data_IF_877962552506
#
_entry.id   IF_877962552506
#
_cell.length_a   1.000
_cell.length_b   1.000
_cell.length_c   1.000
_cell.angle_alpha   90.00
_cell.angle_beta   90.00
_cell.angle_gamma   90.00
#
_symmetry.space_group_name_H-M   'P 1'
#
loop_
_entity.id
_entity.type
_entity.pdbx_description
1 polymer ?
#
# COMPACT_ATOMS: atom_id res chain seq x y z
N UNK A 1 -15.95 -43.98 -16.05
CA UNK A 1 -14.49 -43.91 -16.05
C UNK A 1 -13.82 -42.65 -16.04
N UNK A 2 -14.07 -41.82 -16.82
CA UNK A 2 -13.54 -40.28 -16.98
C UNK A 2 -13.72 -39.83 -15.69
N UNK A 3 -15.07 -39.95 -15.04
CA UNK A 3 -15.15 -39.16 -13.70
C UNK A 3 -14.32 -39.11 -12.57
N UNK A 4 -14.16 -41.01 -12.75
CA UNK A 4 -12.96 -41.48 -11.45
C UNK A 4 -11.78 -40.87 -11.62
N UNK A 5 -11.13 -40.69 -12.60
CA UNK A 5 -9.82 -40.33 -12.78
C UNK A 5 -9.31 -38.72 -12.97
N UNK A 6 -10.34 -37.68 -13.02
CA UNK A 6 -10.33 -35.92 -12.97
C UNK A 6 -10.52 -36.91 -10.98
N UNK A 7 -11.58 -37.21 -10.46
CA UNK A 7 -11.19 -37.27 -8.97
C UNK A 7 -10.21 -38.11 -8.54
N UNK A 8 -9.27 -39.02 -9.32
CA UNK A 8 -8.21 -39.51 -8.86
C UNK A 8 -6.50 -38.71 -8.85
N UNK A 9 -7.29 -37.57 -9.96
CA UNK A 9 -5.85 -36.34 -9.95
C UNK A 9 -6.16 -35.40 -8.97
N UNK A 10 -7.29 -35.42 -8.42
CA UNK A 10 -6.88 -34.41 -7.18
C UNK A 10 -6.71 -34.92 -5.86
N UNK A 11 -6.10 -36.43 -6.00
CA UNK A 11 -6.07 -37.13 -4.84
C UNK A 11 -4.40 -37.44 -4.48
N UNK A 12 -3.57 -37.04 -5.65
CA UNK A 12 -2.38 -36.69 -5.48
C UNK A 12 -2.03 -35.34 -4.39
N UNK A 13 -1.48 -35.67 -3.32
CA UNK A 13 -1.27 -34.26 -2.41
C UNK A 13 0.04 -34.07 -3.07
N UNK A 14 0.24 -33.12 -4.17
CA UNK A 14 1.19 -32.53 -4.45
C UNK A 14 1.54 -31.22 -4.64
N UNK A 15 2.03 -30.94 -3.35
CA UNK A 15 2.63 -29.79 -3.47
C UNK A 15 3.80 -29.47 -4.83
N UNK A 16 3.48 -28.60 -5.16
CA UNK A 16 4.34 -28.65 -6.47
C UNK A 16 5.78 -27.64 -5.75
N UNK A 17 6.95 -29.17 -6.73
CA UNK A 17 7.93 -28.65 -6.13
C UNK A 17 8.65 -28.32 -7.44
N UNK A 18 9.69 -27.57 -7.26
CA UNK A 18 10.30 -26.64 -8.43
C UNK A 18 11.39 -27.56 -9.10
N UNK A 19 11.46 -27.12 -10.19
CA UNK A 19 11.92 -28.07 -11.16
C UNK A 19 13.22 -27.46 -11.01
N UNK A 20 14.85 -28.84 -11.19
CA UNK A 20 15.64 -28.72 -11.50
C UNK A 20 16.09 -26.84 -12.65
N UNK A 21 16.58 -25.52 -11.88
CA UNK A 21 16.30 -24.85 -12.54
C UNK A 21 17.47 -24.50 -13.56
N UNK A 22 17.48 -23.84 -14.81
CA UNK A 22 18.65 -23.62 -15.79
C UNK A 22 19.42 -22.37 -15.21
N UNK A 23 20.59 -22.58 -15.73
CA UNK A 23 21.44 -21.80 -15.62
C UNK A 23 20.37 -19.69 -15.64
N UNK A 24 19.80 -20.27 -16.72
CA UNK A 24 19.00 -19.21 -17.28
C UNK A 24 17.81 -18.23 -16.46
N UNK A 25 17.24 -19.33 -15.54
CA UNK A 25 16.00 -18.81 -14.91
C UNK A 25 16.37 -17.77 -13.66
N UNK A 26 17.62 -17.60 -13.51
CA UNK A 26 18.45 -16.45 -12.17
C UNK A 26 18.26 -15.10 -13.02
N UNK A 27 19.02 -15.23 -14.41
CA UNK A 27 18.87 -13.48 -15.45
C UNK A 27 17.31 -13.45 -15.66
N UNK A 28 16.62 -14.40 -16.17
CA UNK A 28 14.95 -14.04 -16.76
C UNK A 28 14.53 -13.00 -15.42
N UNK A 29 14.60 -13.71 -14.28
CA UNK A 29 14.20 -13.20 -12.89
C UNK A 29 14.60 -11.75 -12.86
N UNK A 30 15.71 -11.70 -12.74
CA UNK A 30 16.20 -10.20 -12.80
C UNK A 30 15.75 -9.25 -13.50
N UNK A 31 15.74 -9.66 -15.16
CA UNK A 31 15.55 -9.30 -16.23
C UNK A 31 13.63 -8.32 -15.66
N UNK A 32 13.11 -9.46 -15.14
CA UNK A 32 11.53 -9.65 -15.12
C UNK A 32 11.73 -8.25 -13.92
N UNK A 33 12.05 -8.53 -12.91
CA UNK A 33 12.09 -7.70 -12.04
C UNK A 33 12.42 -5.82 -12.04
N UNK A 34 13.49 -6.06 -12.76
CA UNK A 34 14.30 -4.58 -13.38
C UNK A 34 13.11 -4.46 -14.14
N UNK A 35 12.45 -4.83 -15.00
CA UNK A 35 11.41 -4.18 -16.29
C UNK A 35 10.00 -4.31 -15.48
N UNK A 36 9.58 -4.64 -14.34
CA UNK A 36 8.73 -4.04 -13.61
C UNK A 36 8.70 -2.80 -12.84
N UNK A 37 10.06 -3.01 -11.89
CA UNK A 37 10.10 -1.43 -11.48
C UNK A 37 10.40 -0.48 -12.16
N UNK A 38 11.27 -0.61 -13.70
CA UNK A 38 10.58 0.57 -14.59
C UNK A 38 9.68 1.13 -15.16
N UNK A 39 8.54 0.20 -14.96
CA UNK A 39 7.17 0.50 -15.78
C UNK A 39 6.46 1.14 -14.85
N UNK A 40 6.98 0.66 -13.00
CA UNK A 40 6.11 1.53 -12.10
C UNK A 40 7.07 2.95 -12.04
N UNK A 41 8.37 3.43 -12.10
CA UNK A 41 9.12 4.12 -11.26
C UNK A 41 8.87 5.11 -12.84
N UNK A 42 8.89 4.42 -14.39
CA UNK A 42 8.38 5.60 -15.15
C UNK A 42 6.77 5.52 -15.66
N UNK A 43 6.11 5.25 -14.65
CA UNK A 43 4.55 5.26 -14.54
C UNK A 43 4.09 5.12 -15.79
N UNK A 44 4.51 4.23 -16.85
CA UNK A 44 4.80 3.82 -18.07
C UNK A 44 3.00 2.99 -18.03
N UNK A 45 2.84 2.73 -17.58
CA UNK A 45 1.44 1.58 -16.78
C UNK A 45 1.10 1.77 -15.47
N UNK A 46 0.10 1.33 -15.33
CA UNK A 46 -0.68 1.80 -14.29
C UNK A 46 -0.30 0.59 -12.96
N UNK A 47 0.80 0.92 -11.48
CA UNK A 47 1.00 0.14 -10.51
C UNK A 47 0.49 -1.39 -10.62
N UNK A 48 -0.55 -1.59 -10.66
CA UNK A 48 -1.05 -2.33 -10.27
C UNK A 48 -1.25 -3.85 -11.85
N UNK A 49 -1.27 -2.96 -12.88
CA UNK A 49 -1.55 -3.55 -14.30
C UNK A 49 0.19 -4.00 -13.98
N UNK A 50 1.26 -2.93 -14.27
CA UNK A 50 2.77 -3.90 -14.16
C UNK A 50 2.74 -4.93 -13.49
N UNK A 51 2.82 -4.79 -11.75
CA UNK A 51 2.76 -5.61 -11.25
C UNK A 51 2.10 -7.06 -11.58
N UNK A 52 0.87 -7.15 -12.33
CA UNK A 52 0.07 -7.97 -12.62
C UNK A 52 1.32 -8.36 -13.69
N UNK A 53 1.04 -8.11 -14.90
CA UNK A 53 2.10 -8.62 -15.85
C UNK A 53 3.43 -9.27 -15.27
N UNK A 54 4.26 -8.45 -14.82
CA UNK A 54 5.36 -9.28 -13.78
C UNK A 54 5.26 -10.34 -13.25
N UNK A 55 3.80 -10.80 -12.71
CA UNK A 55 3.82 -11.74 -11.70
C UNK A 55 3.04 -12.81 -13.25
N UNK A 56 2.23 -12.67 -14.02
CA UNK A 56 2.11 -13.63 -15.14
C UNK A 56 3.32 -14.00 -15.89
N UNK A 57 4.20 -12.92 -16.28
CA UNK A 57 5.61 -13.75 -16.76
C UNK A 57 6.29 -14.13 -16.13
N UNK A 58 6.15 -13.74 -14.77
CA UNK A 58 6.96 -15.26 -13.77
C UNK A 58 6.31 -16.23 -13.74
N UNK A 59 5.15 -16.84 -13.98
CA UNK A 59 4.66 -18.12 -13.81
C UNK A 59 4.54 -18.47 -14.92
N UNK A 60 4.42 -17.76 -16.67
CA UNK A 60 4.77 -18.21 -17.72
C UNK A 60 6.21 -18.64 -17.92
N UNK A 61 7.14 -18.18 -17.41
CA UNK A 61 8.57 -18.69 -17.18
C UNK A 61 8.89 -20.10 -16.58
N UNK A 62 8.08 -19.89 -15.48
CA UNK A 62 8.49 -21.07 -14.84
C UNK A 62 7.65 -22.51 -14.98
N UNK A 63 6.86 -21.85 -16.08
CA UNK A 63 5.88 -23.02 -17.33
C UNK A 63 6.76 -23.48 -18.02
N UNK A 64 7.40 -22.68 -18.62
CA UNK A 64 8.63 -23.02 -19.93
C UNK A 64 9.94 -23.85 -19.12
N UNK A 65 9.70 -23.70 -17.95
CA UNK A 65 11.42 -24.75 -17.31
C UNK A 65 10.74 -25.86 -16.85
N UNK A 66 9.59 -26.43 -16.64
CA UNK A 66 9.28 -27.60 -16.31
C UNK A 66 7.56 -27.59 -16.21
N UNK A 67 7.09 -28.45 -15.49
CA UNK A 67 5.57 -28.70 -14.76
C UNK A 67 5.34 -27.09 -14.20
N UNK A 68 4.57 -25.88 -14.02
CA UNK A 68 4.79 -24.75 -13.48
C UNK A 68 3.81 -25.43 -12.72
N UNK A 69 3.58 -24.23 -11.62
CA UNK A 69 2.79 -24.31 -10.29
C UNK A 69 1.29 -24.35 -10.63
N UNK A 70 0.86 -25.32 -9.82
CA UNK A 70 -1.03 -25.06 -10.69
C UNK A 70 -1.21 -23.36 -9.93
N UNK A 71 -2.69 -23.09 -10.14
CA UNK A 71 -3.29 -21.85 -9.88
C UNK A 71 -3.30 -22.22 -8.17
N UNK A 72 -3.75 -23.24 -7.78
CA UNK A 72 -3.56 -23.38 -6.11
C UNK A 72 -2.25 -23.02 -5.25
N UNK A 73 -1.16 -23.52 -5.71
CA UNK A 73 -0.07 -23.30 -5.42
C UNK A 73 0.23 -21.68 -5.84
N UNK A 74 0.00 -20.96 -6.52
CA UNK A 74 0.04 -19.41 -7.11
C UNK A 74 -0.62 -18.52 -6.20
N UNK A 75 -2.07 -18.99 -5.91
CA UNK A 75 -2.55 -18.42 -4.64
C UNK A 75 -2.05 -18.49 -2.88
N UNK A 76 -1.33 -19.54 -2.82
CA UNK A 76 -0.43 -19.63 -1.70
C UNK A 76 0.82 -18.39 -1.40
N UNK A 77 0.98 -18.20 -2.69
CA UNK A 77 1.87 -17.07 -2.39
C UNK A 77 1.01 -15.71 -2.31
N UNK A 78 0.28 -15.41 -2.50
CA UNK A 78 -0.74 -13.95 -1.79
C UNK A 78 -0.58 -14.01 -0.52
N UNK A 79 -0.02 -12.68 0.24
CA UNK A 79 0.08 -12.86 1.55
C UNK A 79 -1.74 -12.32 2.35
N UNK A 80 -2.08 -13.23 2.12
CA UNK A 80 -3.64 -12.75 2.53
C UNK A 80 -3.79 -11.93 4.25
N UNK A 81 -2.76 -11.84 4.61
CA UNK A 81 -2.83 -11.63 6.06
C UNK A 81 -2.58 -9.65 5.86
N UNK A 82 -1.46 -9.38 4.95
CA UNK A 82 -1.13 -8.07 4.26
C UNK A 82 -2.35 -7.58 3.49
N UNK A 83 -3.18 -8.33 3.07
CA UNK A 83 -4.13 -7.90 2.11
C UNK A 83 -5.18 -7.33 2.89
N UNK A 84 -5.57 -8.33 3.95
CA UNK A 84 -6.52 -8.31 4.74
C UNK A 84 -6.21 -7.20 5.64
N UNK A 85 -5.43 -6.50 5.69
CA UNK A 85 -4.59 -5.37 6.78
C UNK A 85 -5.14 -4.18 5.84
N UNK A 86 -4.48 -4.16 4.58
CA UNK A 86 -4.56 -2.94 3.65
C UNK A 86 -6.22 -2.74 3.49
N UNK A 87 -6.82 -3.86 3.02
CA UNK A 87 -8.20 -3.43 3.15
C UNK A 87 -8.93 -2.68 4.49
N UNK A 88 -8.64 -3.51 5.41
CA UNK A 88 -9.42 -2.99 7.31
C UNK A 88 -8.99 -1.57 7.65
N UNK A 89 -7.76 -1.44 7.15
CA UNK A 89 -7.40 0.27 7.43
C UNK A 89 -7.86 1.19 6.46
N UNK A 90 -8.45 0.80 5.01
CA UNK A 90 -9.01 1.56 3.99
C UNK A 90 -10.35 1.74 4.56
N UNK A 91 -10.83 0.71 4.72
CA UNK A 91 -12.49 1.10 5.72
C UNK A 91 -11.99 1.62 6.70
N UNK A 92 -11.02 1.68 7.67
CA UNK A 92 -11.44 2.53 8.82
C UNK A 92 -11.15 3.67 8.68
N UNK A 93 -10.35 3.87 7.61
CA UNK A 93 -10.02 5.44 7.02
C UNK A 93 -11.16 6.23 6.45
N UNK A 94 -12.24 5.41 5.29
CA UNK A 94 -13.57 6.30 4.72
C UNK A 94 -14.15 6.74 5.69
N UNK A 95 -14.42 5.51 6.75
CA UNK A 95 -15.81 6.05 7.61
C UNK A 95 -15.20 7.17 8.65
N UNK A 96 -13.71 6.90 9.06
CA UNK A 96 -13.57 7.81 9.88
C UNK A 96 -13.31 9.54 9.12
N UNK A 97 -13.28 9.17 7.83
CA UNK A 97 -13.22 10.91 7.16
C UNK A 97 -14.58 11.15 6.81
N UNK A 98 -15.43 10.00 6.75
CA UNK A 98 -16.72 10.87 7.34
C UNK A 98 -17.52 11.16 8.17
N UNK A 99 -17.11 11.16 9.01
CA UNK A 99 -17.44 11.11 10.85
C UNK A 99 -17.16 12.75 11.25
N UNK A 100 -15.97 13.35 10.43
CA UNK A 100 -15.77 14.84 10.38
C UNK A 100 -14.63 14.80 11.58
N UNK A 101 -13.79 14.25 11.89
CA UNK A 101 -12.90 13.95 13.29
C UNK A 101 -11.61 14.64 12.97
N UNK A 102 -11.66 15.01 11.54
CA UNK A 102 -10.23 15.38 10.99
C UNK A 102 -10.48 17.02 11.04
N UNK A 103 -12.01 17.12 10.77
CA UNK A 103 -12.27 18.65 10.92
C UNK A 103 -12.43 18.87 12.15
N UNK A 104 -13.12 18.23 13.15
CA UNK A 104 -12.78 18.49 14.51
C UNK A 104 -11.30 19.04 15.15
N UNK A 105 -10.42 17.23 15.31
CA UNK A 105 -9.57 17.84 15.08
C UNK A 105 -8.46 18.76 15.19
N UNK A 106 -9.08 19.77 13.88
CA UNK A 106 -7.96 20.43 13.59
C UNK A 106 -8.76 22.15 13.83
N UNK A 107 -9.73 21.91 14.11
CA UNK A 107 -10.30 23.13 15.09
C UNK A 107 -10.28 22.98 16.41
N UNK A 108 -9.68 22.26 16.95
CA UNK A 108 -9.29 22.09 18.35
C UNK A 108 -7.92 22.25 18.60
N UNK A 109 -7.12 21.86 17.22
CA UNK A 109 -5.59 22.31 17.01
C UNK A 109 -5.10 23.81 16.87
N UNK A 110 -6.53 24.52 16.36
CA UNK A 110 -6.32 25.95 16.08
C UNK A 110 -6.84 26.39 17.41
N UNK A 111 -7.64 26.20 18.20
CA UNK A 111 -7.92 26.80 19.61
C UNK A 111 -7.15 26.57 20.99
N UNK A 112 -5.85 25.45 20.18
CA UNK A 112 -4.94 24.80 21.32
C UNK A 112 -3.79 26.24 21.12
N UNK A 113 -3.84 26.45 19.43
CA UNK A 113 -2.44 27.32 19.33
C UNK A 113 -2.45 28.45 19.51
N UNK A 114 -3.61 29.21 20.16
CA UNK A 114 -3.13 30.53 20.76
C UNK A 114 -3.13 31.63 19.55
N UNK A 115 -3.01 31.15 18.87
CA UNK A 115 -2.72 31.77 17.38
C UNK A 115 -1.17 32.13 17.07
N UNK A 116 -0.44 31.18 18.02
CA UNK A 116 0.80 30.84 17.69
C UNK A 116 0.93 29.77 16.39
N UNK A 117 1.47 30.22 14.89
CA UNK A 117 1.49 30.10 13.75
C UNK A 117 2.97 28.18 14.44
N UNK A 118 3.49 28.82 14.96
CA UNK A 118 4.67 27.67 15.30
C UNK A 118 3.80 26.29 16.67
N UNK A 119 3.02 26.92 17.10
CA UNK A 119 2.43 26.02 17.74
C UNK A 119 0.94 25.07 16.77
N UNK A 120 0.89 25.56 16.22
CA UNK A 120 -0.63 25.02 15.31
C UNK A 120 0.11 23.87 14.44
N UNK A 121 1.43 24.71 13.70
CA UNK A 121 2.23 23.49 13.17
C UNK A 121 2.56 22.16 13.79
N UNK A 122 3.27 22.71 14.86
CA UNK A 122 3.80 21.63 15.54
C UNK A 122 2.19 20.57 16.31
N UNK A 123 1.07 20.94 16.73
CA UNK A 123 -0.17 20.69 17.18
C UNK A 123 -0.80 19.51 15.54
N UNK A 124 -0.53 20.02 14.48
CA UNK A 124 -1.29 19.49 13.21
C UNK A 124 -0.41 18.43 12.93
N UNK A 125 1.34 18.46 13.08
CA UNK A 125 2.06 17.80 12.67
C UNK A 125 1.94 16.53 13.68
N UNK A 126 1.52 16.86 15.08
CA UNK A 126 1.67 15.52 16.01
C UNK A 126 0.15 15.13 15.73
N UNK A 127 -0.69 15.70 15.61
CA UNK A 127 -1.95 14.63 15.09
C UNK A 127 -2.07 14.03 13.60
N UNK A 128 -1.09 14.41 12.83
CA UNK A 128 -0.86 13.42 11.68
C UNK A 128 -0.28 12.39 11.92
N UNK A 129 0.83 12.80 12.69
CA UNK A 129 1.96 11.40 12.70
C UNK A 129 0.80 10.48 13.92
N UNK A 130 0.35 11.07 14.93
CA UNK A 130 -0.56 9.53 15.80
C UNK A 130 -1.18 8.93 14.86
N UNK A 131 -2.11 10.22 13.92
CA UNK A 131 -3.09 9.32 12.97
C UNK A 131 -2.22 8.53 12.13
N UNK A 132 -1.64 8.69 11.20
CA UNK A 132 -0.44 8.18 10.39
C UNK A 132 0.27 6.22 10.86
N UNK A 133 0.22 7.02 11.92
CA UNK A 133 0.45 5.40 12.59
C UNK A 133 -0.49 4.61 12.92
N UNK A 134 -2.03 4.49 12.21
CA UNK A 134 -3.14 4.00 12.38
C UNK A 134 -3.84 3.64 11.21
N UNK A 135 -3.34 5.00 10.57
CA UNK A 135 -4.16 4.74 8.95
C UNK A 135 -2.86 4.56 8.13
N UNK A 136 -3.39 4.75 6.46
CA UNK A 136 -2.50 4.43 5.59
C UNK A 136 -1.78 6.23 6.08
N UNK A 137 -0.48 6.71 5.21
CA UNK A 137 -0.10 7.85 5.04
C UNK A 137 -0.28 8.20 3.90
N UNK A 138 -1.02 7.68 2.70
CA UNK A 138 -1.90 8.44 1.40
C UNK A 138 -3.08 9.27 1.75
N UNK A 139 -3.71 8.35 2.65
CA UNK A 139 -4.95 8.74 2.87
C UNK A 139 -5.01 9.51 4.53
N UNK A 140 -4.53 9.50 5.03
CA UNK A 140 -4.14 10.59 6.53
C UNK A 140 -3.81 11.32 5.52
N UNK A 141 -3.32 12.23 4.71
CA UNK A 141 -2.81 13.34 3.83
C UNK A 141 -3.83 13.72 3.18
N UNK A 142 -4.89 12.86 2.28
CA UNK A 142 -5.66 13.11 1.49
C UNK A 142 -6.90 13.88 2.48
N UNK A 143 -7.01 13.07 3.55
CA UNK A 143 -8.33 14.17 4.82
C UNK A 143 -7.26 14.89 5.26
N UNK A 144 -6.20 15.25 5.94
CA UNK A 144 -5.55 16.46 6.49
C UNK A 144 -4.99 17.74 5.56
N UNK A 145 -4.95 17.31 4.09
CA UNK A 145 -4.48 18.27 3.51
C UNK A 145 -5.86 19.55 3.35
N UNK A 146 -7.01 19.00 3.12
CA UNK A 146 -7.83 19.75 3.25
C UNK A 146 -8.43 20.88 3.97
N UNK A 147 -8.45 20.01 5.37
CA UNK A 147 -8.48 20.86 7.02
C UNK A 147 -7.53 21.82 6.75
N UNK A 148 -6.34 21.61 6.72
CA UNK A 148 -4.69 22.28 6.59
C UNK A 148 -4.64 23.70 5.66
N UNK A 149 -5.44 23.37 4.42
CA UNK A 149 -5.34 24.52 3.63
C UNK A 149 -6.90 25.30 4.02
N UNK A 150 -7.88 25.07 4.66
CA UNK A 150 -8.86 25.45 5.20
C UNK A 150 -8.11 26.73 6.32
N UNK A 151 -7.91 26.34 7.11
CA UNK A 151 -6.99 26.22 8.75
C UNK A 151 -5.77 28.01 8.12
N UNK A 152 -4.72 27.48 7.04
CA UNK A 152 -4.32 28.61 6.21
C UNK A 152 -4.99 29.76 5.62
N UNK A 153 -6.27 29.52 5.48
CA UNK A 153 -7.01 30.74 4.31
C UNK A 153 -7.42 30.91 5.77
N UNK A 154 -8.06 30.60 7.11
CA UNK A 154 -8.75 31.66 7.99
C UNK A 154 -7.97 32.08 8.54
N UNK A 155 -6.33 32.12 8.48
CA UNK A 155 -5.23 32.92 9.17
C UNK A 155 -4.23 33.59 8.37
N UNK A 156 -4.70 33.34 7.03
CA UNK A 156 -3.72 34.06 5.73
C UNK A 156 -2.27 33.54 6.24
N UNK A 157 -2.19 32.41 5.76
CA UNK A 157 -1.25 32.08 6.12
C UNK A 157 -1.30 30.73 4.48
N UNK A 158 0.37 30.79 4.18
CA UNK A 158 0.73 30.10 2.86
C UNK A 158 0.72 28.16 3.06
N UNK A 159 -0.32 27.68 2.72
CA UNK A 159 -0.43 26.24 3.01
C UNK A 159 1.20 25.40 2.79
N UNK A 160 1.35 25.81 1.81
CA UNK A 160 2.30 24.55 1.36
C UNK A 160 3.37 24.31 2.87
N UNK A 161 3.95 24.75 2.93
CA UNK A 161 4.70 24.63 3.94
C UNK A 161 4.53 23.74 4.97
N UNK A 162 3.20 23.94 5.55
CA UNK A 162 2.29 23.09 6.70
C UNK A 162 2.48 22.01 5.90
N UNK A 163 1.45 21.92 4.89
CA UNK A 163 1.33 20.54 3.66
C UNK A 163 2.56 19.52 4.26
N UNK A 164 4.08 20.31 4.02
CA UNK A 164 4.79 19.39 3.63
C UNK A 164 5.51 19.20 5.07
N UNK A 165 5.39 19.64 5.95
CA UNK A 165 5.57 19.42 7.05
C UNK A 165 4.82 17.98 8.07
N UNK A 166 3.36 18.28 7.63
CA UNK A 166 2.43 17.01 7.53
C UNK A 166 2.85 15.85 6.75
N UNK A 167 3.08 16.21 6.08
CA UNK A 167 3.89 14.89 5.17
C UNK A 167 4.85 14.49 5.56
N UNK A 168 6.25 14.85 5.77
CA UNK A 168 6.77 14.44 6.52
C UNK A 168 6.90 13.69 8.13
N UNK A 169 5.54 14.48 9.27
CA UNK A 169 5.22 13.67 10.27
C UNK A 169 4.15 12.36 9.71
N UNK A 170 3.74 12.44 8.89
CA UNK A 170 2.80 11.31 8.40
C UNK A 170 3.87 10.17 7.95
N UNK A 171 4.90 10.25 7.45
CA UNK A 171 5.98 9.45 7.13
C UNK A 171 6.83 8.68 8.21
N UNK A 172 7.18 9.48 9.51
CA UNK A 172 7.51 9.40 10.55
C UNK A 172 6.85 8.66 11.39
N UNK A 173 5.27 8.91 11.46
CA UNK A 173 4.09 8.43 12.56
C UNK A 173 3.94 7.16 11.81
N UNK A 174 3.87 6.58 10.07
CA UNK A 174 3.20 5.55 9.67
C UNK A 174 4.67 4.50 10.23
N UNK A 175 5.87 5.11 9.99
CA UNK A 175 7.19 4.26 10.48
C UNK A 175 6.95 3.68 11.39
N UNK A 176 6.86 4.43 12.52
CA UNK A 176 6.45 4.14 14.29
C UNK A 176 5.90 2.94 14.53
N UNK A 177 5.18 2.59 13.10
CA UNK A 177 4.33 0.96 13.82
C UNK A 177 4.50 0.18 12.70
N UNK A 178 4.11 -1.13 12.99
CA UNK A 178 4.39 -2.39 12.29
C UNK A 178 3.26 -2.46 10.67
N UNK A 179 2.45 -1.67 10.98
CA UNK A 179 1.05 -1.17 10.26
C UNK A 179 1.40 -1.38 8.01
#
# INVERSE_FOLDING_TARGET
MYLTRALAAGAESGAWAPPVMPDWAVPAAFAILIAVYALIVFEIVHRALAAAIGGIAAVVTLHYVGNGPDLGTVVTWIDEETIGLLIGMMIIVDILGRTGVFEWAAVQAYAFSGGSIWRLTFILCTITAVFSAFLDNVTTILLIVPVTIQIAKVLNLEPVPLIIAEVMFSNIGGAATQI
#
